data_IF_759775838175
#
_entry.id   IF_759775838175
#
_cell.length_a   1.000
_cell.length_b   1.000
_cell.length_c   1.000
_cell.angle_alpha   90.00
_cell.angle_beta   90.00
_cell.angle_gamma   90.00
#
_symmetry.space_group_name_H-M   'P 1'
#
loop_
_entity.id
_entity.type
_entity.pdbx_description
1 polymer ?
#
# COMPACT_ATOMS: atom_id res chain seq x y z
N UNK A 1 46.45 55.62 -12.48
CA UNK A 1 45.21 55.34 -13.58
C UNK A 1 45.00 53.86 -14.24
N UNK A 2 44.12 53.28 -13.49
CA UNK A 2 43.32 52.75 -13.90
C UNK A 2 43.11 51.67 -14.45
N UNK A 3 42.91 50.17 -14.86
CA UNK A 3 42.01 49.64 -14.32
C UNK A 3 41.91 48.01 -14.30
N UNK A 4 41.76 47.34 -12.87
CA UNK A 4 41.41 45.91 -13.19
C UNK A 4 40.36 45.45 -14.24
N UNK A 5 40.36 44.41 -14.88
CA UNK A 5 39.90 43.40 -15.66
C UNK A 5 39.50 42.31 -14.80
N UNK A 6 38.96 42.71 -13.70
CA UNK A 6 37.79 40.97 -12.66
C UNK A 6 37.08 41.01 -13.58
N UNK A 7 37.79 39.50 -14.36
CA UNK A 7 36.57 39.00 -15.05
C UNK A 7 35.93 38.02 -13.92
N UNK A 8 34.56 38.87 -13.48
CA UNK A 8 33.04 37.74 -12.89
C UNK A 8 32.56 36.92 -13.58
N UNK A 9 33.09 35.72 -13.87
CA UNK A 9 31.93 34.17 -13.55
C UNK A 9 30.66 35.08 -13.16
N UNK A 10 29.52 35.84 -13.52
CA UNK A 10 28.72 35.08 -12.82
C UNK A 10 27.97 33.95 -12.98
N UNK A 11 28.08 33.22 -12.04
CA UNK A 11 27.57 32.01 -11.82
C UNK A 11 26.46 31.92 -11.71
N UNK A 12 25.79 31.85 -12.75
CA UNK A 12 24.24 31.60 -12.96
C UNK A 12 23.57 30.34 -11.80
N UNK A 13 23.12 31.57 -10.48
CA UNK A 13 22.91 30.93 -9.83
C UNK A 13 21.48 30.28 -10.26
N UNK A 14 21.83 28.83 -10.51
CA UNK A 14 20.85 27.70 -10.97
C UNK A 14 19.39 27.82 -9.56
N UNK A 15 18.70 28.70 -9.58
CA UNK A 15 17.43 29.24 -8.57
C UNK A 15 16.54 27.95 -8.49
N UNK A 16 17.54 26.98 -7.99
CA UNK A 16 17.33 26.05 -7.35
C UNK A 16 15.78 25.67 -5.94
N UNK A 17 14.52 26.02 -6.16
CA UNK A 17 13.67 25.95 -5.22
C UNK A 17 14.19 24.86 -4.25
N UNK A 18 14.93 25.50 -2.83
CA UNK A 18 15.22 24.54 -1.94
C UNK A 18 14.46 23.76 -1.47
N UNK A 19 14.07 22.72 -1.75
CA UNK A 19 12.87 21.81 -1.19
C UNK A 19 13.73 20.59 0.19
N UNK A 20 12.33 19.94 1.16
CA UNK A 20 12.77 19.47 1.98
C UNK A 20 12.45 17.87 1.04
N UNK A 21 13.44 17.37 1.35
CA UNK A 21 13.09 15.68 0.58
C UNK A 21 12.37 15.03 0.92
N UNK A 22 11.14 14.29 -0.04
CA UNK A 22 10.36 13.99 0.05
C UNK A 22 10.31 12.25 -0.66
N UNK A 23 10.21 11.40 0.36
CA UNK A 23 10.03 10.19 0.33
C UNK A 23 8.72 9.46 -0.25
N UNK A 24 8.31 8.65 -1.21
CA UNK A 24 7.30 8.25 -1.51
C UNK A 24 7.09 6.71 -0.86
N UNK A 25 6.28 6.35 -0.09
CA UNK A 25 6.00 4.64 0.38
C UNK A 25 5.00 3.83 0.06
N UNK A 26 5.08 3.07 -1.13
CA UNK A 26 3.78 2.58 -1.36
C UNK A 26 3.12 1.49 -0.41
N UNK A 27 1.96 1.29 -0.84
CA UNK A 27 1.42 -0.01 -0.15
C UNK A 27 0.87 -1.42 -1.24
N UNK A 28 -0.17 -2.23 -0.49
CA UNK A 28 -0.42 -3.63 -0.92
C UNK A 28 -0.31 -3.27 -2.58
N UNK A 29 0.34 -4.30 -2.95
CA UNK A 29 0.01 -4.14 -4.57
C UNK A 29 0.70 -2.86 -5.56
N UNK A 30 0.92 -2.05 -4.57
CA UNK A 30 1.26 -0.86 -5.20
C UNK A 30 2.62 -0.42 -5.78
N UNK A 31 3.70 -2.19 -5.65
CA UNK A 31 4.99 -1.72 -6.01
C UNK A 31 4.95 -2.65 -7.39
N UNK A 32 5.91 -2.70 -8.34
CA UNK A 32 6.18 -3.37 -9.35
C UNK A 32 6.95 -4.49 -8.85
N UNK A 33 6.54 -5.79 -9.19
CA UNK A 33 7.75 -6.56 -9.19
C UNK A 33 7.99 -7.65 -10.93
N UNK A 34 8.94 -7.42 -10.43
CA UNK A 34 9.98 -8.34 -11.66
C UNK A 34 10.53 -10.01 -11.50
N UNK A 35 10.23 -10.74 -11.68
CA UNK A 35 10.91 -11.89 -11.90
C UNK A 35 12.39 -12.13 -12.36
N UNK A 36 13.73 -12.13 -11.44
CA UNK A 36 14.90 -12.08 -11.96
C UNK A 36 15.62 -13.62 -12.32
N UNK A 37 15.53 -13.82 -12.99
CA UNK A 37 16.58 -15.37 -13.36
C UNK A 37 18.29 -15.03 -12.48
N UNK A 38 18.29 -15.58 -11.75
CA UNK A 38 19.23 -16.11 -10.41
C UNK A 38 20.77 -16.24 -11.63
N UNK A 39 20.67 -16.80 -12.76
CA UNK A 39 21.91 -17.38 -13.66
C UNK A 39 22.21 -16.43 -14.76
N UNK A 40 21.42 -15.61 -15.14
CA UNK A 40 21.62 -15.12 -16.68
C UNK A 40 21.01 -13.37 -16.45
N UNK A 41 20.44 -13.00 -14.97
CA UNK A 41 20.06 -11.62 -14.81
C UNK A 41 18.62 -11.29 -15.70
N UNK A 42 18.16 -11.87 -16.23
CA UNK A 42 16.67 -11.43 -17.27
C UNK A 42 15.81 -11.39 -16.29
N UNK A 43 15.31 -10.07 -16.16
CA UNK A 43 14.14 -9.92 -15.47
C UNK A 43 12.59 -9.69 -16.45
N UNK A 44 11.79 -10.22 -15.67
CA UNK A 44 10.27 -10.74 -16.19
C UNK A 44 9.29 -9.57 -15.30
N UNK A 45 8.50 -8.48 -15.91
CA UNK A 45 7.83 -7.97 -15.02
C UNK A 45 6.47 -8.89 -14.48
N UNK A 46 6.21 -9.23 -13.23
CA UNK A 46 5.06 -10.39 -13.27
C UNK A 46 3.87 -9.74 -12.50
N UNK A 47 4.05 -8.42 -11.85
CA UNK A 47 3.11 -7.51 -11.58
C UNK A 47 3.71 -6.65 -11.43
N UNK A 48 2.73 -5.06 -11.74
CA UNK A 48 1.69 -5.21 -12.00
C UNK A 48 1.48 -5.63 -13.67
N UNK A 49 0.92 -6.53 -14.30
CA UNK A 49 1.16 -6.87 -15.73
C UNK A 49 -1.18 -7.38 -16.11
N UNK A 50 -0.59 -6.52 -17.56
CA UNK A 50 -2.39 -6.78 -18.25
C UNK A 50 -2.11 -7.84 -19.12
N UNK A 51 -0.76 -7.67 -20.13
CA UNK A 51 -0.87 -9.09 -21.13
C UNK A 51 -0.18 -10.28 -20.77
N UNK A 52 -1.25 -11.37 -20.54
CA UNK A 52 -0.18 -12.79 -20.42
C UNK A 52 -0.22 -12.67 -18.58
N UNK A 53 -1.18 -11.85 -17.93
CA UNK A 53 -1.02 -11.52 -16.58
C UNK A 53 -0.92 -12.71 -15.46
N UNK A 54 -2.47 -13.28 -15.57
CA UNK A 54 -2.23 -14.53 -14.70
C UNK A 54 -1.25 -15.82 -15.31
N UNK A 55 -0.93 -15.77 -16.53
CA UNK A 55 0.10 -16.95 -17.03
C UNK A 55 1.66 -17.00 -16.42
N UNK A 56 1.75 -15.62 -16.18
CA UNK A 56 3.20 -15.23 -15.79
C UNK A 56 2.90 -15.07 -14.25
N UNK A 57 2.11 -14.59 -13.78
CA UNK A 57 2.03 -15.19 -12.12
C UNK A 57 1.97 -16.03 -11.63
N UNK A 58 1.07 -17.26 -12.59
CA UNK A 58 1.22 -18.53 -11.69
C UNK A 58 2.36 -19.04 -11.80
N UNK A 59 3.18 -19.00 -13.24
CA UNK A 59 4.39 -19.46 -13.40
C UNK A 59 5.78 -18.92 -12.27
N UNK A 60 5.53 -17.46 -12.10
CA UNK A 60 6.61 -17.13 -11.74
C UNK A 60 6.38 -15.83 -10.50
N UNK A 61 5.32 -15.42 -9.54
CA UNK A 61 4.90 -15.19 -8.96
C UNK A 61 4.42 -15.73 -7.25
N UNK A 62 3.73 -16.90 -7.70
CA UNK A 62 3.64 -17.87 -6.64
C UNK A 62 4.67 -18.36 -6.03
N UNK A 63 3.96 -18.60 -4.40
CA UNK A 63 5.25 -18.56 -3.28
C UNK A 63 4.79 -19.28 -2.18
N UNK A 64 5.24 -19.40 -1.39
CA UNK A 64 4.68 -20.23 -0.29
C UNK A 64 5.70 -19.34 1.41
N UNK A 65 5.25 -19.40 2.24
CA UNK A 65 6.05 -18.82 3.52
C UNK A 65 6.58 -19.79 4.24
N UNK A 66 7.90 -19.39 4.50
CA UNK A 66 9.13 -20.21 5.13
C UNK A 66 9.18 -19.99 6.64
N UNK A 67 8.71 -20.53 7.65
CA UNK A 67 8.78 -20.35 8.47
C UNK A 67 9.82 -20.32 9.73
N UNK A 68 11.09 -20.53 8.94
CA UNK A 68 12.66 -20.84 9.22
C UNK A 68 12.71 -19.59 9.22
N UNK A 69 12.14 -19.08 7.82
CA UNK A 69 13.38 -17.75 7.33
C UNK A 69 12.44 -16.42 7.73
N UNK A 70 11.04 -16.91 8.25
CA UNK A 70 10.21 -15.53 8.20
C UNK A 70 9.73 -15.02 6.52
N UNK A 71 10.40 -15.56 5.52
CA UNK A 71 10.04 -15.15 4.61
C UNK A 71 8.70 -15.56 3.29
N UNK A 72 7.96 -14.87 2.78
CA UNK A 72 7.59 -15.68 1.88
C UNK A 72 8.37 -15.68 0.66
N UNK A 73 8.57 -17.13 -0.07
CA UNK A 73 9.53 -17.65 -1.02
C UNK A 73 9.23 -18.10 -2.24
N UNK A 74 9.45 -17.74 -3.60
CA UNK A 74 9.04 -17.66 -4.94
C UNK A 74 9.42 -19.53 -4.87
N UNK A 75 8.00 -20.17 -5.39
CA UNK A 75 8.05 -21.89 -5.58
C UNK A 75 8.97 -21.88 -6.55
N UNK A 76 9.23 -20.87 -7.82
CA UNK A 76 10.44 -21.14 -8.60
C UNK A 76 12.05 -20.68 -8.46
N UNK A 77 12.68 -21.72 -7.73
CA UNK A 77 14.18 -21.90 -6.94
C UNK A 77 15.25 -21.68 -8.15
N UNK A 78 15.01 -21.03 -9.08
CA UNK A 78 15.94 -20.27 -10.28
C UNK A 78 15.39 -18.75 -10.65
N UNK A 79 14.59 -18.19 -9.71
CA UNK A 79 14.18 -16.90 -9.52
C UNK A 79 14.30 -16.10 -8.16
N UNK A 80 14.40 -15.22 -8.57
CA UNK A 80 14.07 -14.06 -6.68
C UNK A 80 12.91 -12.97 -7.80
N UNK A 81 11.78 -12.73 -6.98
CA UNK A 81 11.07 -11.59 -7.07
C UNK A 81 11.85 -10.12 -6.54
N UNK A 82 11.87 -9.43 -7.09
CA UNK A 82 12.42 -8.02 -7.11
C UNK A 82 11.84 -6.69 -7.67
N UNK A 83 12.48 -5.45 -6.90
CA UNK A 83 11.47 -4.47 -6.80
C UNK A 83 12.25 -3.56 -7.65
N UNK A 84 12.03 -3.36 -8.81
CA UNK A 84 12.98 -1.99 -9.55
C UNK A 84 13.81 -0.84 -8.68
N UNK A 85 14.78 -0.96 -8.79
CA UNK A 85 15.08 0.99 -7.84
C UNK A 85 15.29 1.83 -9.37
N UNK A 86 15.04 1.46 -10.22
CA UNK A 86 15.27 2.68 -11.65
C UNK A 86 14.39 4.45 -11.10
N UNK A 87 15.00 4.84 -11.18
CA UNK A 87 14.38 6.28 -10.91
C UNK A 87 14.54 6.77 -9.75
N UNK A 88 15.17 6.43 -8.91
CA UNK A 88 15.40 6.55 -8.08
C UNK A 88 14.44 5.65 -6.48
N UNK A 89 13.89 4.90 -6.96
CA UNK A 89 12.42 4.09 -6.73
C UNK A 89 11.14 4.36 -6.81
N UNK A 90 11.10 5.87 -8.11
CA UNK A 90 9.84 6.18 -8.42
C UNK A 90 9.31 4.93 -9.28
N UNK A 91 10.20 4.70 -10.15
CA UNK A 91 9.57 4.14 -11.44
C UNK A 91 8.62 2.55 -10.81
N UNK A 92 9.39 2.31 -9.92
CA UNK A 92 8.45 0.99 -8.89
C UNK A 92 7.00 1.36 -8.75
N UNK A 93 6.66 2.79 -8.21
CA UNK A 93 5.74 3.05 -7.90
C UNK A 93 4.83 3.69 -8.29
N UNK A 94 5.18 4.32 -9.92
CA UNK A 94 4.78 5.41 -10.31
C UNK A 94 3.17 4.84 -11.51
N UNK A 95 3.63 3.99 -12.54
CA UNK A 95 2.50 3.94 -13.38
C UNK A 95 2.98 2.13 -13.12
N UNK A 96 1.81 1.53 -12.79
CA UNK A 96 2.76 -0.26 -12.31
C UNK A 96 2.51 -1.02 -13.61
N UNK A 97 1.84 -0.98 -14.64
CA UNK A 97 1.97 -1.52 -15.99
C UNK A 97 2.03 -0.21 -16.96
N UNK A 98 3.86 -0.18 -17.06
CA UNK A 98 4.14 1.36 -18.20
C UNK A 98 3.96 0.41 -19.48
N UNK A 99 3.51 -0.43 -19.86
CA UNK A 99 3.54 -0.92 -21.29
C UNK A 99 3.05 0.40 -22.01
N UNK A 100 3.42 0.47 -23.47
CA UNK A 100 2.85 1.29 -24.44
C UNK A 100 1.71 1.59 -24.63
N UNK A 101 0.98 0.06 -24.51
CA UNK A 101 -0.63 -0.11 -24.77
C UNK A 101 -1.26 0.89 -23.67
N UNK A 102 -1.06 0.51 -22.35
CA UNK A 102 -2.04 0.95 -20.98
C UNK A 102 -1.44 2.65 -21.33
N UNK A 103 -0.13 3.23 -21.47
CA UNK A 103 0.26 4.72 -21.50
C UNK A 103 -0.47 5.15 -23.05
N UNK A 104 -0.53 4.43 -24.16
CA UNK A 104 -1.83 5.00 -25.16
C UNK A 104 -3.24 5.02 -25.15
N UNK A 105 -3.66 3.90 -24.25
CA UNK A 105 -4.93 4.03 -23.66
C UNK A 105 -5.41 4.73 -22.56
N UNK A 106 -4.57 5.44 -21.98
CA UNK A 106 -4.70 5.91 -20.76
C UNK A 106 -5.46 5.35 -19.22
N UNK A 107 -5.21 3.91 -19.53
CA UNK A 107 -5.61 3.19 -18.49
C UNK A 107 -5.72 3.61 -16.64
N UNK A 108 -6.11 4.50 -16.42
CA UNK A 108 -5.51 5.26 -15.35
C UNK A 108 -5.55 4.07 -14.08
N UNK A 109 -6.19 2.74 -14.24
CA UNK A 109 -6.44 1.82 -13.13
C UNK A 109 -5.15 1.54 -13.04
N UNK A 110 -3.93 1.54 -13.72
CA UNK A 110 -2.62 0.90 -13.12
C UNK A 110 -1.42 2.64 -12.60
N UNK A 111 -2.37 3.29 -12.86
CA UNK A 111 -1.38 4.54 -12.48
C UNK A 111 -1.50 4.71 -10.81
N UNK A 112 -0.50 4.76 -10.00
CA UNK A 112 -0.31 4.65 -8.51
C UNK A 112 0.08 6.16 -8.34
N UNK A 113 1.69 6.27 -7.67
CA UNK A 113 1.70 7.75 -7.46
C UNK A 113 1.88 8.94 -8.45
N UNK A 114 1.85 8.08 -9.72
CA UNK A 114 2.31 9.16 -10.74
C UNK A 114 1.34 10.72 -10.82
N UNK A 115 0.19 10.70 -10.48
CA UNK A 115 -0.30 12.34 -10.74
C UNK A 115 0.70 13.13 -9.49
N UNK A 116 0.86 12.08 -8.44
CA UNK A 116 1.61 12.95 -7.16
C UNK A 116 3.11 13.44 -7.40
N UNK A 117 3.64 12.23 -8.47
CA UNK A 117 5.19 12.92 -8.56
C UNK A 117 4.89 14.22 -9.50
N UNK A 118 3.94 13.96 -10.39
CA UNK A 118 4.00 14.91 -11.49
C UNK A 118 3.74 16.36 -10.82
N UNK A 119 2.11 16.49 -9.78
CA UNK A 119 2.22 17.15 -8.95
C UNK A 119 3.73 17.81 -8.23
N UNK A 120 4.52 17.13 -7.93
CA UNK A 120 5.22 17.26 -6.42
C UNK A 120 6.29 18.04 -7.69
N UNK A 121 6.91 17.44 -8.65
CA UNK A 121 7.51 17.89 -9.64
C UNK A 121 7.45 19.36 -10.54
N UNK A 122 6.21 19.62 -10.44
CA UNK A 122 5.58 20.56 -10.45
C UNK A 122 5.56 22.21 -9.26
N UNK A 123 5.73 21.31 -8.14
CA UNK A 123 5.73 22.35 -7.08
C UNK A 123 7.74 22.35 -7.21
N UNK A 124 8.42 21.93 -7.77
CA UNK A 124 9.84 22.56 -8.12
C UNK A 124 10.57 20.80 -8.00
N UNK A 125 9.96 20.07 -6.60
CA UNK A 125 10.85 18.70 -6.64
C UNK A 125 11.54 17.89 -7.43
N UNK A 126 12.67 17.82 -7.36
CA UNK A 126 13.71 16.95 -8.65
C UNK A 126 13.81 15.54 -8.04
N UNK A 127 13.64 14.88 -9.13
CA UNK A 127 13.47 12.96 -8.59
C UNK A 127 15.38 13.18 -8.75
N UNK A 128 15.92 12.15 -6.92
CA UNK A 128 17.14 12.24 -6.81
C UNK A 128 17.33 12.90 -6.30
N UNK A 129 17.23 13.50 -6.17
CA UNK A 129 17.95 14.96 -5.17
C UNK A 129 16.74 15.21 -4.18
N UNK A 130 15.54 15.37 -3.95
CA UNK A 130 14.43 16.08 -2.84
C UNK A 130 13.62 14.96 -3.19
N UNK A 131 13.76 14.04 -4.58
CA UNK A 131 11.95 12.96 -4.39
C UNK A 131 13.14 12.09 -5.13
N UNK A 132 11.97 10.70 -3.86
CA UNK A 132 12.21 9.62 -4.10
C UNK A 132 11.20 8.48 -3.64
N UNK A 133 11.31 7.42 -4.30
CA UNK A 133 10.35 6.13 -4.21
C UNK A 133 11.12 5.05 -3.12
N UNK A 134 9.80 4.48 -2.46
CA UNK A 134 9.91 3.42 -2.20
C UNK A 134 9.01 2.29 -2.05
N UNK A 135 8.81 1.42 -3.03
CA UNK A 135 8.42 0.70 -3.57
C UNK A 135 9.40 -0.55 -2.73
N UNK A 136 8.08 -2.06 -2.34
CA UNK A 136 8.80 -2.96 -1.63
C UNK A 136 8.04 -4.41 -2.36
N UNK A 137 8.46 -5.64 -1.67
CA UNK A 137 7.26 -6.79 -1.60
C UNK A 137 6.22 -6.86 -0.84
N UNK A 138 5.78 -6.53 -1.36
CA UNK A 138 4.49 -6.12 -0.61
C UNK A 138 3.64 -7.83 0.21
N UNK A 139 4.29 -8.70 -0.26
CA UNK A 139 4.34 -9.86 0.48
C UNK A 139 4.60 -10.49 1.46
N UNK A 140 5.39 -9.91 1.73
CA UNK A 140 6.47 -9.96 3.21
C UNK A 140 5.68 -9.10 4.20
N UNK A 141 6.08 -9.55 5.32
CA UNK A 141 5.18 -8.81 6.58
C UNK A 141 6.48 -7.36 6.70
N UNK A 142 5.10 -6.92 7.05
CA UNK A 142 5.79 -4.88 7.60
C UNK A 142 7.19 -4.46 8.59
N UNK A 143 7.54 -5.50 8.89
CA UNK A 143 8.63 -5.48 9.84
C UNK A 143 9.68 -6.71 9.80
N UNK A 144 9.21 -7.15 8.48
CA UNK A 144 10.89 -8.10 8.06
C UNK A 144 12.14 -7.01 7.60
N UNK A 145 13.72 -7.68 8.35
CA UNK A 145 14.69 -7.24 7.92
C UNK A 145 14.63 -6.60 6.74
N UNK A 146 14.86 -7.34 5.69
CA UNK A 146 14.91 -6.15 4.14
C UNK A 146 14.07 -5.31 3.79
N UNK A 147 12.71 -5.31 4.57
CA UNK A 147 12.37 -3.71 4.35
C UNK A 147 12.55 -2.70 5.24
N UNK A 148 12.96 -3.11 6.13
CA UNK A 148 13.43 -2.38 7.11
C UNK A 148 14.85 -1.41 6.86
N UNK A 149 15.59 -2.92 6.64
CA UNK A 149 16.76 -2.36 6.22
C UNK A 149 16.75 -1.20 4.98
N UNK A 150 15.89 -1.63 3.92
CA UNK A 150 15.60 -0.89 2.87
C UNK A 150 15.40 0.63 2.95
N UNK A 151 14.42 0.50 3.70
CA UNK A 151 13.38 1.99 3.98
C UNK A 151 14.45 2.71 4.86
N UNK A 152 15.39 2.14 5.70
CA UNK A 152 16.24 3.22 6.06
C UNK A 152 17.50 3.22 5.02
N UNK A 153 17.95 2.98 4.15
CA UNK A 153 18.87 3.02 3.31
C UNK A 153 18.82 4.21 2.29
N UNK A 154 16.75 3.97 1.96
CA UNK A 154 16.70 5.05 1.10
C UNK A 154 16.30 6.52 1.97
N UNK A 155 16.15 6.57 3.00
CA UNK A 155 16.52 7.86 4.33
C UNK A 155 17.37 8.20 4.38
N UNK A 156 18.66 7.13 4.47
CA UNK A 156 20.01 7.81 4.38
C UNK A 156 20.03 8.88 3.10
N UNK A 157 20.22 7.80 1.75
CA UNK A 157 20.26 8.30 0.49
C UNK A 157 19.32 9.66 0.38
N UNK A 158 18.44 9.86 0.51
CA UNK A 158 17.28 10.75 0.38
C UNK A 158 18.20 12.00 1.36
N UNK A 159 18.74 11.91 2.47
CA UNK A 159 19.09 13.05 3.54
C UNK A 159 20.85 13.14 2.92
N UNK A 160 21.50 12.23 2.56
CA UNK A 160 22.31 12.55 1.81
C UNK A 160 22.51 13.42 0.56
N UNK A 161 21.36 12.96 -0.52
CA UNK A 161 21.43 13.83 -1.84
C UNK A 161 20.94 14.74 -1.49
N UNK A 162 19.90 15.48 -0.42
CA UNK A 162 19.44 16.93 -0.41
C UNK A 162 20.17 17.52 0.33
N UNK A 163 21.87 17.64 0.42
CA UNK A 163 22.19 18.35 1.60
C UNK A 163 22.20 17.92 3.11
N UNK A 164 22.04 16.79 3.56
CA UNK A 164 21.71 16.53 5.18
C UNK A 164 20.08 17.15 5.75
N UNK A 165 19.35 17.64 4.43
CA UNK A 165 18.28 17.83 5.51
C UNK A 165 17.22 16.60 5.88
N UNK A 166 16.71 16.80 6.40
CA UNK A 166 15.14 15.46 7.05
C UNK A 166 14.52 15.70 6.51
N UNK A 167 14.01 14.20 6.01
CA UNK A 167 13.13 13.63 4.66
C UNK A 167 11.56 14.06 5.66
N UNK A 168 10.75 14.24 4.37
CA UNK A 168 9.27 14.05 4.86
C UNK A 168 8.68 12.53 4.07
N UNK A 169 8.36 11.79 4.95
CA UNK A 169 7.73 10.61 4.01
C UNK A 169 6.10 11.07 3.99
N UNK A 170 5.74 10.45 2.79
CA UNK A 170 4.06 10.46 2.24
C UNK A 170 3.95 8.81 2.45
N UNK A 171 3.46 7.98 2.44
CA UNK A 171 2.84 6.79 2.92
C UNK A 171 1.41 6.48 2.41
N UNK A 172 1.14 6.07 1.73
CA UNK A 172 -0.06 5.23 1.24
C UNK A 172 -0.66 3.61 1.62
N UNK A 173 -1.85 3.50 2.21
CA UNK A 173 -2.08 2.29 2.42
C UNK A 173 -1.44 1.56 3.87
N UNK A 174 -1.02 0.34 3.01
CA UNK A 174 -0.14 -0.68 3.86
C UNK A 174 1.24 -0.01 4.18
N UNK A 175 1.76 1.08 3.43
CA UNK A 175 3.13 1.61 3.50
C UNK A 175 3.07 2.57 5.27
N UNK A 176 1.55 2.84 5.50
CA UNK A 176 1.82 3.58 6.61
C UNK A 176 1.59 2.47 7.68
N UNK A 177 1.61 1.77 7.83
CA UNK A 177 1.72 0.39 8.99
C UNK A 177 3.63 -0.30 8.81
N UNK A 178 3.77 -0.17 7.26
CA UNK A 178 5.32 -0.73 7.21
C UNK A 178 6.25 0.88 8.00
N UNK A 179 5.62 2.11 7.74
CA UNK A 179 6.38 3.25 8.45
C UNK A 179 6.05 3.01 10.05
N UNK A 180 5.23 2.60 10.63
CA UNK A 180 4.64 2.78 11.61
C UNK A 180 5.52 1.12 12.42
N UNK A 181 5.93 0.79 12.06
CA UNK A 181 6.64 -0.69 12.42
C UNK A 181 8.32 -0.46 12.25
N UNK A 182 8.71 0.39 11.30
CA UNK A 182 10.08 0.96 11.26
C UNK A 182 10.05 2.18 12.52
N UNK A 183 9.34 2.71 12.65
CA UNK A 183 9.18 3.81 14.14
C UNK A 183 9.69 2.91 15.47
N UNK A 184 8.87 2.14 15.64
CA UNK A 184 8.72 1.04 16.76
C UNK A 184 10.00 0.39 17.07
N UNK A 185 10.51 -0.18 15.70
CA UNK A 185 11.88 -0.93 15.82
C UNK A 185 13.34 -0.03 15.54
N UNK A 186 13.13 1.34 14.99
CA UNK A 186 14.07 1.90 14.19
C UNK A 186 13.89 3.49 14.57
N UNK A 187 13.16 3.49 16.07
CA UNK A 187 12.90 5.33 16.78
C UNK A 187 13.76 6.12 16.24
N UNK A 188 15.40 5.86 16.85
CA UNK A 188 16.39 6.57 16.88
C UNK A 188 17.13 7.17 15.14
N UNK A 189 17.03 6.35 14.75
CA UNK A 189 17.05 6.85 13.06
C UNK A 189 16.08 6.77 12.58
N UNK A 190 14.66 6.91 12.53
CA UNK A 190 13.58 7.71 12.19
C UNK A 190 13.88 8.97 12.59
N UNK A 191 14.12 9.27 13.68
CA UNK A 191 13.99 10.57 14.56
C UNK A 191 15.42 11.15 14.00
N UNK A 192 16.16 10.68 13.53
CA UNK A 192 17.65 11.29 12.70
C UNK A 192 17.57 11.78 11.37
N UNK A 193 16.51 11.07 10.48
CA UNK A 193 16.20 11.66 9.45
C UNK A 193 14.91 12.11 8.86
N UNK A 194 14.00 11.89 9.74
CA UNK A 194 12.47 12.19 9.42
C UNK A 194 12.22 13.72 10.16
N UNK A 195 11.47 14.15 9.18
CA UNK A 195 10.70 15.78 9.45
C UNK A 195 9.63 15.32 10.07
N UNK A 196 8.78 15.31 9.45
CA UNK A 196 7.16 15.06 8.95
C UNK A 196 6.88 13.71 8.28
N UNK A 197 5.87 12.87 8.99
CA UNK A 197 5.04 11.57 7.95
C UNK A 197 3.45 12.32 7.73
N UNK A 198 3.11 11.93 6.39
CA UNK A 198 2.25 12.09 6.12
C UNK A 198 1.40 11.02 5.42
N UNK A 199 0.57 10.36 6.03
CA UNK A 199 -0.54 9.00 5.56
C UNK A 199 -1.42 9.46 4.81
N UNK A 200 -1.78 8.44 3.98
CA UNK A 200 -3.16 8.79 3.22
C UNK A 200 -3.63 7.11 3.53
N UNK A 201 -4.52 6.86 3.56
CA UNK A 201 -5.92 5.84 3.67
C UNK A 201 -5.22 4.15 4.67
N UNK A 202 -3.88 4.60 5.42
CA UNK A 202 -3.53 3.36 6.66
C UNK A 202 -4.44 2.55 7.15
N UNK A 203 -4.63 1.47 6.82
CA UNK A 203 -5.31 0.84 7.72
C UNK A 203 -4.80 0.49 9.45
N UNK A 204 -4.69 1.52 9.83
CA UNK A 204 -4.33 1.40 11.31
C UNK A 204 -4.79 -0.27 12.01
N UNK A 205 -5.61 -0.42 12.14
CA UNK A 205 -6.85 -1.20 12.59
C UNK A 205 -7.32 -2.14 12.10
N UNK A 206 -6.97 -2.41 10.90
CA UNK A 206 -6.95 -3.49 9.76
C UNK A 206 -8.03 -2.96 8.70
N UNK A 207 -8.06 -4.00 7.40
CA UNK A 207 -9.54 -3.72 6.49
C UNK A 207 -10.26 -4.81 6.77
N UNK A 208 -11.56 -5.03 7.51
CA UNK A 208 -11.82 -6.46 8.05
C UNK A 208 -12.03 -7.04 6.74
N UNK A 209 -13.60 -6.24 5.90
CA UNK A 209 -14.17 -6.72 5.17
C UNK A 209 -13.44 -7.32 3.68
N UNK A 210 -12.28 -6.48 3.44
CA UNK A 210 -11.34 -6.93 2.67
C UNK A 210 -10.13 -7.90 2.62
N UNK A 211 -9.77 -8.11 3.89
CA UNK A 211 -8.92 -8.71 4.42
C UNK A 211 -9.48 -10.11 4.70
N UNK A 212 -10.62 -10.40 5.14
CA UNK A 212 -10.86 -11.73 5.42
C UNK A 212 -11.65 -12.50 4.23
N UNK A 213 -12.19 -11.03 3.27
CA UNK A 213 -12.22 -11.76 2.00
C UNK A 213 -11.09 -12.49 1.30
N UNK A 214 -10.09 -12.05 1.22
CA UNK A 214 -8.77 -12.12 0.30
C UNK A 214 -8.39 -13.16 0.99
N UNK A 215 -8.21 -14.15 2.05
CA UNK A 215 -8.06 -14.61 2.63
C UNK A 215 -9.39 -16.35 2.11
N UNK A 216 -10.00 -15.90 2.13
CA UNK A 216 -10.99 -17.01 1.67
C UNK A 216 -11.41 -17.24 0.37
N UNK A 217 -11.64 -16.09 -0.49
CA UNK A 217 -11.77 -16.23 -1.48
C UNK A 217 -10.53 -15.97 -2.58
N UNK A 218 -9.53 -14.63 -2.50
CA UNK A 218 -9.14 -13.78 -2.96
C UNK A 218 -9.59 -12.43 -3.37
N UNK A 219 -8.59 -11.39 -4.22
CA UNK A 219 -8.92 -10.44 -4.20
C UNK A 219 -9.04 -10.10 -5.51
N UNK A 220 -9.82 -9.03 -6.19
CA UNK A 220 -9.71 -8.94 -7.53
C UNK A 220 -9.54 -7.22 -7.34
N UNK A 221 -8.79 -6.76 -8.38
CA UNK A 221 -8.64 -5.34 -8.31
C UNK A 221 -9.54 -4.46 -9.12
N UNK A 222 -9.77 -5.12 -10.39
CA UNK A 222 -10.74 -4.60 -10.90
C UNK A 222 -11.80 -5.41 -11.66
N UNK A 223 -13.11 -4.81 -11.13
CA UNK A 223 -14.53 -5.41 -11.59
C UNK A 223 -15.01 -5.52 -12.92
N UNK A 224 -15.55 -5.92 -13.42
CA UNK A 224 -16.44 -5.83 -15.15
C UNK A 224 -15.24 -6.85 -16.14
N UNK A 225 -15.80 -6.58 -17.79
CA UNK A 225 -14.89 -7.39 -18.65
C UNK A 225 -13.53 -7.00 -18.60
N UNK A 226 -12.90 -6.05 -17.66
CA UNK A 226 -11.83 -5.87 -18.01
C UNK A 226 -10.69 -6.36 -16.66
N UNK A 227 -11.96 -7.24 -16.04
CA UNK A 227 -11.18 -7.93 -15.24
C UNK A 227 -10.16 -9.27 -15.63
N UNK A 228 -10.66 -9.73 -17.07
CA UNK A 228 -9.88 -10.84 -17.69
C UNK A 228 -8.22 -10.35 -18.07
N UNK A 229 -8.63 -9.20 -18.07
CA UNK A 229 -6.72 -8.85 -18.40
C UNK A 229 -5.65 -8.21 -16.94
N UNK A 230 -6.56 -8.70 -15.53
CA UNK A 230 -5.32 -8.96 -14.42
C UNK A 230 -5.12 -10.03 -14.18
N UNK A 231 -4.52 -10.24 -13.18
CA UNK A 231 -4.45 -11.84 -12.14
C UNK A 231 -5.85 -12.39 -11.64
N UNK A 232 -6.58 -13.45 -12.20
CA UNK A 232 -7.85 -13.79 -11.37
C UNK A 232 -7.83 -14.11 -10.03
N UNK A 233 -8.91 -13.79 -9.62
CA UNK A 233 -9.22 -13.77 -8.08
C UNK A 233 -8.70 -14.91 -7.52
N UNK A 234 -8.81 -16.23 -7.51
CA UNK A 234 -8.33 -17.54 -7.28
C UNK A 234 -6.53 -17.73 -7.46
N UNK A 235 -6.16 -17.19 -8.28
CA UNK A 235 -4.87 -16.88 -8.62
C UNK A 235 -3.54 -16.04 -7.11
N UNK A 236 -4.64 -14.94 -7.13
CA UNK A 236 -4.33 -14.08 -6.46
C UNK A 236 -4.77 -14.75 -4.90
N UNK A 237 -5.49 -15.86 -4.48
CA UNK A 237 -5.95 -16.03 -3.27
C UNK A 237 -4.79 -17.15 -3.14
N UNK A 238 -4.16 -17.96 -4.17
CA UNK A 238 -3.29 -18.90 -3.97
C UNK A 238 -1.89 -18.08 -3.83
N UNK A 239 -1.70 -17.07 -3.86
CA UNK A 239 -0.61 -15.95 -3.46
C UNK A 239 -0.84 -15.57 -1.82
N UNK A 240 -2.06 -14.72 -1.80
CA UNK A 240 -2.65 -14.12 -0.89
C UNK A 240 -2.40 -14.64 0.59
N UNK A 241 -2.71 -16.25 0.27
CA UNK A 241 -3.03 -17.05 1.91
C UNK A 241 -1.17 -17.34 2.36
N UNK A 242 -0.29 -17.30 1.66
CA UNK A 242 0.85 -17.37 1.87
C UNK A 242 1.89 -15.98 2.36
N UNK A 243 1.06 -14.59 2.58
CA UNK A 243 1.51 -13.47 2.40
C UNK A 243 1.64 -12.83 4.08
N UNK A 244 2.42 -12.44 4.99
CA UNK A 244 2.36 -12.14 6.49
C UNK A 244 1.90 -10.88 6.08
N UNK A 245 1.83 -9.85 4.97
CA UNK A 245 1.35 -8.82 4.86
C UNK A 245 -0.16 -8.59 4.66
N UNK A 246 -0.78 -10.13 4.74
CA UNK A 246 -2.93 -9.85 4.81
C UNK A 246 -3.13 -10.17 6.17
N UNK A 247 -1.97 -11.07 6.75
CA UNK A 247 -2.54 -11.78 8.14
C UNK A 247 -2.43 -10.10 9.35
N UNK A 248 -1.14 -9.21 9.06
CA UNK A 248 -1.06 -8.08 9.60
C UNK A 248 -1.77 -6.74 9.30
N UNK A 249 -2.84 -6.86 8.13
CA UNK A 249 -4.21 -6.33 8.03
C UNK A 249 -5.31 -6.68 8.05
N UNK A 250 -5.25 -7.75 9.19
CA UNK A 250 -6.29 -8.49 9.51
C UNK A 250 -6.94 -7.86 10.39
N UNK A 251 -8.79 -7.48 11.10
CA UNK A 251 -9.29 -6.65 11.85
C UNK A 251 -8.60 -7.21 13.50
N UNK A 252 -8.20 -5.83 13.97
CA UNK A 252 -7.69 -6.00 15.31
C UNK A 252 -8.74 -6.60 16.58
N UNK A 253 -8.31 -7.48 17.04
CA UNK A 253 -9.15 -7.61 18.06
C UNK A 253 -9.31 -7.58 19.30
N UNK A 254 -8.10 -6.65 19.51
CA UNK A 254 -8.38 -5.44 20.73
C UNK A 254 -8.61 -4.45 20.22
N UNK A 255 -8.82 -3.55 19.22
CA UNK A 255 -9.61 -2.57 19.24
C UNK A 255 -11.50 -2.25 19.29
N UNK A 256 -11.71 -1.20 19.72
CA UNK A 256 -13.00 -1.12 20.02
C UNK A 256 -13.53 -0.55 19.25
N UNK A 257 -14.31 -1.67 18.05
CA UNK A 257 -15.17 -0.63 17.14
C UNK A 257 -16.21 -0.51 17.30
N UNK A 258 -16.91 0.42 16.85
CA UNK A 258 -18.21 0.71 16.76
C UNK A 258 -18.65 -0.66 17.03
N UNK A 259 -18.63 -1.47 16.04
CA UNK A 259 -19.41 -2.46 15.54
C UNK A 259 -18.87 -3.56 15.63
N UNK A 260 -18.28 -4.92 16.23
CA UNK A 260 -17.24 -5.60 15.96
C UNK A 260 -17.54 -6.35 14.23
N UNK A 261 -16.49 -6.15 13.69
CA UNK A 261 -16.57 -6.99 12.11
C UNK A 261 -16.93 -8.21 12.50
N UNK A 262 -17.89 -8.94 11.66
CA UNK A 262 -18.04 -10.07 11.21
C UNK A 262 -17.93 -11.20 10.06
N UNK A 263 -17.93 -12.17 10.32
CA UNK A 263 -17.80 -13.30 8.99
C UNK A 263 -19.53 -13.88 9.50
N UNK A 264 -20.10 -13.85 7.95
CA UNK A 264 -21.43 -14.48 8.10
C UNK A 264 -21.48 -15.33 7.39
N UNK A 265 -22.29 -17.10 7.50
CA UNK A 265 -22.15 -18.33 6.61
C UNK A 265 -23.36 -18.43 6.41
N UNK A 266 -24.47 -18.78 5.62
CA UNK A 266 -25.51 -19.41 5.45
C UNK A 266 -25.40 -20.76 5.64
N UNK A 267 -25.46 -21.23 6.35
CA UNK A 267 -25.16 -22.97 6.43
C UNK A 267 -26.39 -24.11 6.53
N UNK A 268 -26.63 -25.46 6.44
CA UNK A 268 -27.60 -25.91 6.88
C UNK A 268 -27.39 -26.65 8.15
N UNK A 269 -28.56 -26.32 8.66
CA UNK A 269 -28.10 -27.22 10.34
C UNK A 269 -29.35 -28.24 9.73
N UNK A 270 -28.79 -29.81 10.91
CA UNK A 270 -29.46 -31.07 11.39
C UNK A 270 -29.94 -30.40 12.46
N UNK A 271 -30.88 -30.53 12.80
CA UNK A 271 -31.51 -30.55 14.47
C UNK A 271 -32.77 -31.34 14.35
N UNK A 272 -32.40 -32.60 14.98
CA UNK A 272 -34.07 -33.36 15.98
C UNK A 272 -34.38 -33.79 14.41
N UNK A 273 -33.71 -34.61 13.17
CA UNK A 273 -34.00 -34.56 11.88
C UNK A 273 -34.78 -33.54 10.86
N UNK A 274 -34.75 -32.05 11.02
CA UNK A 274 -35.25 -30.92 10.53
C UNK A 274 -33.75 -30.79 9.70
N UNK A 275 -34.33 -30.02 8.77
CA UNK A 275 -33.14 -28.85 8.44
C UNK A 275 -33.59 -27.99 8.23
N UNK A 276 -33.20 -27.33 8.64
CA UNK A 276 -33.18 -25.80 8.33
C UNK A 276 -31.65 -24.87 7.82
N UNK A 277 -32.55 -23.95 7.61
CA UNK A 277 -31.19 -22.78 7.20
C UNK A 277 -30.70 -22.07 8.27
N UNK A 278 -29.57 -21.90 8.60
CA UNK A 278 -29.16 -20.65 9.72
C UNK A 278 -27.76 -19.93 9.24
N UNK A 279 -27.66 -18.89 9.92
CA UNK A 279 -26.51 -18.26 9.54
C UNK A 279 -25.81 -17.82 10.76
N UNK A 280 -24.40 -18.54 10.47
CA UNK A 280 -23.75 -18.84 11.70
C UNK A 280 -22.56 -17.33 11.31
N UNK A 281 -22.77 -16.97 12.29
CA UNK A 281 -21.59 -15.56 12.71
C UNK A 281 -20.33 -15.47 13.41
N UNK A 282 -18.81 -15.33 12.91
CA UNK A 282 -17.78 -15.50 13.44
C UNK A 282 -17.35 -14.09 13.59
N UNK A 283 -16.75 -13.62 15.09
CA UNK A 283 -16.31 -12.43 15.23
C UNK A 283 -14.69 -12.29 14.66
N UNK A 284 -13.88 -11.28 15.14
CA UNK A 284 -12.27 -11.32 14.85
C UNK A 284 -11.52 -12.44 15.56
N UNK A 285 -11.95 -13.01 16.59
CA UNK A 285 -11.44 -14.42 17.31
C UNK A 285 -11.60 -15.52 16.90
N UNK A 286 -13.30 -15.71 16.37
CA UNK A 286 -13.47 -17.01 16.40
C UNK A 286 -13.35 -17.45 14.54
N UNK A 287 -12.88 -16.47 14.23
CA UNK A 287 -13.20 -16.38 12.09
C UNK A 287 -11.49 -17.31 12.16
N UNK A 288 -10.64 -17.72 13.10
CA UNK A 288 -9.96 -18.30 13.22
C UNK A 288 -10.26 -19.57 12.79
N UNK A 289 -11.53 -20.61 13.45
CA UNK A 289 -11.33 -21.38 13.59
C UNK A 289 -12.14 -22.06 11.77
N UNK A 290 -13.20 -20.81 11.68
CA UNK A 290 -13.94 -20.84 9.93
C UNK A 290 -12.09 -20.73 8.94
N UNK A 291 -11.58 -19.79 9.08
CA UNK A 291 -10.16 -19.88 8.21
C UNK A 291 -9.46 -21.47 8.15
N UNK A 292 -9.39 -22.05 9.25
CA UNK A 292 -8.82 -23.42 9.44
C UNK A 292 -9.55 -23.91 8.77
N UNK A 293 -10.95 -24.42 8.80
CA UNK A 293 -11.62 -25.73 8.22
C UNK A 293 -12.32 -25.23 6.65
N UNK A 294 -12.48 -24.04 6.67
CA UNK A 294 -12.27 -23.25 4.57
C UNK A 294 -11.08 -23.86 3.96
N UNK A 295 -9.98 -23.39 4.60
CA UNK A 295 -8.87 -23.48 3.37
C UNK A 295 -8.00 -25.07 4.36
N UNK A 296 -8.31 -26.35 4.63
CA UNK A 296 -8.17 -27.45 5.39
C UNK A 296 -7.77 -28.10 3.73
N UNK A 297 -8.33 -27.76 3.17
CA UNK A 297 -7.93 -28.94 1.75
C UNK A 297 -7.48 -28.04 0.70
N UNK A 298 -7.00 -26.86 1.00
CA UNK A 298 -6.71 -25.89 0.01
C UNK A 298 -5.47 -26.38 -0.82
N UNK A 299 -5.31 -26.22 -1.86
CA UNK A 299 -4.43 -26.54 -2.81
C UNK A 299 -4.10 -25.58 -4.25
N UNK A 300 -2.67 -25.70 -4.47
CA UNK A 300 -2.16 -25.35 -5.51
C UNK A 300 -1.36 -26.47 -7.04
N UNK A 301 -1.93 -26.11 -8.01
CA UNK A 301 -0.78 -27.26 -8.83
C UNK A 301 0.43 -26.32 -9.55
N UNK A 302 1.22 -26.79 -9.25
CA UNK A 302 2.58 -25.30 -9.70
C UNK A 302 3.28 -27.05 -10.25
N UNK A 303 3.41 -26.64 -11.97
CA UNK A 303 4.58 -27.63 -12.42
C UNK A 303 4.23 -29.06 -12.41
N UNK A 304 2.53 -29.50 -12.47
CA UNK A 304 2.44 -30.46 -12.12
C UNK A 304 2.29 -31.70 -10.84
N UNK A 305 2.78 -30.53 -9.72
CA UNK A 305 2.93 -30.90 -8.44
C UNK A 305 1.66 -30.03 -7.67
N UNK A 306 0.89 -30.81 -6.54
CA UNK A 306 0.20 -30.07 -5.73
C UNK A 306 0.62 -30.16 -4.56
N UNK A 307 0.53 -28.48 -4.50
CA UNK A 307 1.25 -28.21 -2.89
C UNK A 307 0.09 -27.89 -1.93
N UNK A 308 -0.32 -28.34 -0.43
CA UNK A 308 -1.25 -27.63 0.31
C UNK A 308 -0.83 -26.11 0.42
N UNK A 309 -2.46 -25.40 0.38
CA UNK A 309 -1.75 -24.31 1.15
C UNK A 309 -2.76 -23.78 2.11
N UNK A 310 -3.03 -24.49 3.40
CA UNK A 310 -3.82 -24.36 4.46
C UNK A 310 -3.75 -23.05 5.10
N UNK A 311 -4.89 -22.52 6.42
CA UNK A 311 -4.34 -21.83 6.63
C UNK A 311 -3.31 -21.71 7.53
N UNK A 312 -2.22 -20.64 7.73
CA UNK A 312 -1.27 -20.41 7.72
C UNK A 312 -0.78 -19.96 9.25
N UNK A 313 -1.48 -20.86 10.43
CA UNK A 313 -1.20 -20.57 11.67
C UNK A 313 0.47 -19.81 12.08
N UNK A 314 1.25 -20.21 11.05
CA UNK A 314 2.97 -19.28 11.49
C UNK A 314 2.66 -18.11 11.04
N UNK A 315 1.97 -18.05 9.90
CA UNK A 315 1.71 -16.62 9.45
C UNK A 315 1.12 -15.41 10.37
N UNK A 316 0.18 -16.49 11.01
CA UNK A 316 -0.96 -15.41 11.93
C UNK A 316 -0.23 -15.07 13.28
N UNK A 317 0.85 -16.26 14.04
CA UNK A 317 1.48 -16.19 15.26
C UNK A 317 2.13 -14.68 14.85
N UNK A 318 3.07 -14.68 13.15
CA UNK A 318 3.98 -13.68 13.21
C UNK A 318 3.48 -12.06 13.38
N UNK A 319 2.23 -12.48 12.94
CA UNK A 319 0.89 -11.46 12.84
C UNK A 319 1.02 -10.57 13.85
N UNK A 320 0.68 -11.08 14.89
CA UNK A 320 -0.02 -10.61 16.00
C UNK A 320 1.43 -10.27 16.65
N UNK A 321 2.54 -10.86 16.45
CA UNK A 321 3.92 -10.26 16.92
C UNK A 321 4.38 -8.45 16.35
N UNK A 322 3.56 -8.91 15.04
CA UNK A 322 3.76 -7.09 14.39
C UNK A 322 2.83 -6.30 14.92
N UNK A 323 1.68 -6.77 15.04
CA UNK A 323 0.46 -6.12 16.35
C UNK A 323 1.03 -5.30 17.76
N UNK A 324 1.38 -6.26 17.95
CA UNK A 324 2.35 -5.89 19.44
C UNK A 324 3.40 -4.68 19.07
N UNK A 325 4.38 -4.53 17.88
CA UNK A 325 4.95 -3.45 17.55
C UNK A 325 4.47 -2.48 17.34
N UNK A 326 3.11 -2.50 16.13
CA UNK A 326 2.38 -1.00 15.77
C UNK A 326 1.89 -0.73 16.94
N UNK A 327 1.27 -1.12 18.25
CA UNK A 327 0.31 -0.63 19.27
C UNK A 327 1.49 0.04 20.21
N UNK A 328 2.83 -0.58 19.93
CA UNK A 328 3.97 0.06 20.77
C UNK A 328 4.49 1.16 19.92
N UNK A 329 4.02 1.66 18.92
CA UNK A 329 4.75 2.33 18.11
C UNK A 329 4.35 3.89 18.48
N UNK A 330 5.21 4.49 19.33
CA UNK A 330 5.16 5.77 19.20
C UNK A 330 6.47 6.67 18.72
N UNK A 331 5.91 8.57 18.41
CA UNK A 331 6.04 9.07 17.27
C UNK A 331 7.33 10.05 17.80
N UNK A 332 8.18 9.66 17.40
CA UNK A 332 9.69 10.90 18.25
C UNK A 332 9.34 11.92 18.28
N UNK A 333 10.03 12.39 19.22
CA UNK A 333 9.59 13.99 19.45
C UNK A 333 10.14 14.98 18.58
N UNK A 334 9.84 16.09 17.82
CA UNK A 334 10.01 17.07 16.63
C UNK A 334 9.91 16.20 15.68
N UNK A 335 9.22 15.34 15.08
CA UNK A 335 8.39 14.73 13.65
C UNK A 335 7.01 15.27 14.06
N UNK A 336 6.67 16.03 12.59
CA UNK A 336 5.02 16.49 12.63
C UNK A 336 4.37 14.90 12.06
N UNK A 337 3.13 14.59 12.41
CA UNK A 337 2.36 13.48 11.80
C UNK A 337 1.00 14.41 11.26
N UNK A 338 0.56 13.63 10.11
CA UNK A 338 -0.40 13.99 9.48
C UNK A 338 -1.32 13.11 8.70
N UNK A 339 -2.69 12.60 9.01
CA UNK A 339 -3.48 11.64 8.70
C UNK A 339 -4.32 11.90 7.78
N UNK A 340 -4.39 11.43 6.11
CA UNK A 340 -5.44 11.24 5.37
C UNK A 340 -6.08 10.18 5.17
N UNK A 341 -7.68 10.46 5.42
CA UNK A 341 -8.47 8.77 5.41
C UNK A 341 -10.15 9.16 4.50
N UNK A 342 -10.16 8.54 3.77
CA UNK A 342 -11.28 8.29 2.50
C UNK A 342 -11.98 8.34 3.55
N UNK A 343 -13.43 9.07 2.98
CA UNK A 343 -14.89 8.85 3.62
C UNK A 343 -16.15 9.07 2.29
N UNK A 344 -17.24 8.77 2.78
CA UNK A 344 -18.37 8.88 1.79
C UNK A 344 -18.29 7.22 0.67
N UNK A 345 -17.51 6.43 0.94
CA UNK A 345 -17.80 5.36 0.31
C UNK A 345 -17.62 4.31 0.47
N UNK A 346 -18.92 3.48 0.39
CA UNK A 346 -19.46 1.93 0.75
C UNK A 346 -18.09 1.01 0.85
N UNK A 347 -17.52 0.63 2.12
CA UNK A 347 -16.36 0.21 2.36
C UNK A 347 -17.25 -0.87 3.29
N UNK A 348 -16.41 -2.50 2.62
CA UNK A 348 -16.55 -3.61 2.90
C UNK A 348 -16.02 -3.83 4.87
N UNK A 349 -17.09 -4.01 5.28
CA UNK A 349 -17.15 -4.46 6.83
C UNK A 349 -16.91 -6.20 7.12
N UNK A 350 -18.42 -6.42 6.96
CA UNK A 350 -18.72 -7.83 7.28
C UNK A 350 -18.70 -8.39 6.07
N UNK A 351 -19.07 -9.24 5.82
CA UNK A 351 -18.83 -10.59 4.82
C UNK A 351 -19.88 -11.66 5.20
N UNK A 352 -20.23 -11.99 3.93
CA UNK A 352 -21.48 -12.68 3.81
C UNK A 352 -21.23 -13.81 3.02
N UNK A 353 -21.65 -15.33 3.44
CA UNK A 353 -21.08 -15.95 2.23
C UNK A 353 -22.46 -16.94 2.00
N UNK A 354 -23.05 -17.52 1.10
CA UNK A 354 -23.54 -18.13 0.97
C UNK A 354 -25.52 -17.67 1.01
N UNK A 355 -26.39 -17.83 1.21
CA UNK A 355 -27.39 -17.75 1.20
C UNK A 355 -28.53 -18.37 1.64
N UNK A 356 -30.01 -17.87 2.19
CA UNK A 356 -31.34 -18.66 2.52
C UNK A 356 -31.76 -19.74 1.75
N UNK A 357 -31.28 -19.34 0.31
CA UNK A 357 -31.84 -20.46 -0.84
C UNK A 357 -30.69 -21.19 -1.45
N UNK A 358 -29.49 -20.93 -1.26
CA UNK A 358 -28.22 -21.55 -1.47
C UNK A 358 -26.87 -21.55 -0.20
N UNK A 359 -27.31 -22.24 0.48
CA UNK A 359 -26.68 -21.99 1.93
C UNK A 359 -25.35 -23.17 1.40
N UNK A 360 -24.13 -23.23 2.08
CA UNK A 360 -22.95 -23.44 1.97
C UNK A 360 -22.91 -25.22 3.19
N UNK A 361 -23.05 -26.11 2.40
CA UNK A 361 -23.20 -27.57 2.91
C UNK A 361 -21.16 -27.77 3.73
N UNK A 362 -20.58 -27.54 2.87
CA UNK A 362 -19.31 -27.84 3.60
C UNK A 362 -18.78 -26.20 3.51
N UNK A 363 -17.63 -26.02 4.39
CA UNK A 363 -17.28 -24.59 4.48
C UNK A 363 -16.39 -24.84 3.34
N UNK A 364 -15.52 -25.51 3.21
CA UNK A 364 -14.41 -25.40 2.20
C UNK A 364 -14.76 -24.74 0.96
N UNK A 365 -16.19 -24.87 0.51
CA UNK A 365 -17.21 -24.32 -0.80
C UNK A 365 -17.13 -22.96 -0.19
N UNK A 366 -16.61 -22.12 0.78
CA UNK A 366 -16.57 -20.65 0.71
C UNK A 366 -15.76 -20.35 -0.25
N UNK A 367 -14.35 -21.00 -0.38
CA UNK A 367 -13.11 -19.99 -0.94
C UNK A 367 -13.89 -20.57 -2.80
N UNK A 368 -14.90 -20.87 -3.22
CA UNK A 368 -15.24 -20.71 -4.82
C UNK A 368 -16.86 -20.33 -4.80
N UNK A 369 -16.97 -19.56 -3.76
CA UNK A 369 -18.50 -18.27 -4.08
C UNK A 369 -17.75 -17.04 -3.80
N UNK A 370 -18.58 -15.99 -3.81
CA UNK A 370 -18.81 -14.66 -4.18
C UNK A 370 -19.19 -14.00 -2.71
N UNK A 371 -18.50 -13.66 -2.14
CA UNK A 371 -18.96 -12.30 -0.79
C UNK A 371 -19.90 -11.50 -1.21
N UNK A 372 -20.79 -11.64 -0.50
CA UNK A 372 -21.76 -10.31 -0.08
C UNK A 372 -21.33 -9.23 0.86
N UNK A 373 -21.60 -8.00 0.88
CA UNK A 373 -20.60 -6.96 2.01
C UNK A 373 -21.76 -6.28 2.30
N UNK A 374 -21.68 -5.95 4.05
CA UNK A 374 -22.51 -5.36 4.60
C UNK A 374 -20.62 -4.34 4.84
N UNK A 375 -21.35 -2.52 4.99
CA UNK A 375 -20.24 -2.13 4.25
C UNK A 375 -20.83 -0.70 5.84
N UNK A 376 -19.89 -0.28 5.75
CA UNK A 376 -19.88 1.43 6.36
C UNK A 376 -19.11 1.89 5.72
N UNK A 377 -18.82 3.39 6.41
CA UNK A 377 -18.35 4.65 5.59
C UNK A 377 -16.86 4.42 5.78
N UNK A 378 -15.78 4.83 4.63
CA UNK A 378 -14.82 4.55 3.90
C UNK A 378 -14.31 5.04 2.98
N UNK A 379 -13.35 4.37 2.59
CA UNK A 379 -12.85 4.57 1.07
C UNK A 379 -12.70 3.81 0.12
N UNK A 380 -13.72 2.19 0.59
CA UNK A 380 -14.52 1.17 -0.88
C UNK A 380 -13.00 0.18 -0.27
N UNK A 381 -11.76 0.49 0.60
CA UNK A 381 -11.22 -0.48 1.42
C UNK A 381 -10.72 -0.90 2.56
N UNK A 382 -10.72 0.78 3.11
CA UNK A 382 -10.24 0.82 4.85
C UNK A 382 -11.47 1.89 5.33
N UNK A 383 -11.70 0.73 6.08
CA UNK A 383 -12.78 1.53 6.64
C UNK A 383 -12.67 2.94 8.01
N UNK A 384 -13.23 4.08 7.82
CA UNK A 384 -12.95 5.41 8.22
C UNK A 384 -12.12 5.31 9.51
N UNK A 385 -13.07 4.64 10.30
CA UNK A 385 -12.80 4.50 11.88
C UNK A 385 -11.47 3.91 11.86
N UNK A 386 -10.83 3.12 11.06
CA UNK A 386 -9.54 2.12 11.22
C UNK A 386 -8.61 2.93 10.96
N UNK A 387 -8.85 3.79 9.75
CA UNK A 387 -8.08 4.84 9.03
C UNK A 387 -7.52 5.72 9.51
N UNK A 388 -8.53 6.71 11.25
CA UNK A 388 -8.15 7.07 11.61
C UNK A 388 -7.45 7.14 13.72
N UNK A 389 -7.88 5.65 13.52
CA UNK A 389 -7.26 4.92 15.02
C UNK A 389 -5.80 5.20 14.74
N UNK A 390 -4.91 5.84 14.84
CA UNK A 390 -3.33 5.55 14.09
C UNK A 390 -2.82 5.84 15.77
N UNK A 391 -3.74 5.89 16.72
CA UNK A 391 -2.66 6.31 18.15
C UNK A 391 -1.63 7.17 17.91
N UNK A 392 -1.33 8.14 16.97
CA UNK A 392 -0.06 8.97 17.50
C UNK A 392 -1.28 10.36 17.36
N UNK A 393 -0.10 11.49 18.37
CA UNK A 393 -0.45 12.61 18.23
C UNK A 393 -0.18 14.00 16.79
N UNK A 394 -1.32 13.79 16.03
CA UNK A 394 -1.10 14.15 14.67
C UNK A 394 -2.06 15.82 14.63
N UNK A 395 -1.20 16.14 14.04
CA UNK A 395 -1.11 18.02 13.87
C UNK A 395 -2.33 17.91 13.53
N UNK A 396 -2.77 17.41 12.10
CA UNK A 396 -3.98 17.10 11.68
C UNK A 396 -4.57 15.56 11.01
N UNK A 397 -6.21 15.92 11.65
CA UNK A 397 -6.59 14.35 10.57
C UNK A 397 -7.60 14.93 9.72
N UNK A 398 -7.58 14.52 8.10
CA UNK A 398 -8.68 14.93 7.28
C UNK A 398 -9.46 13.99 6.52
N UNK A 399 -10.40 13.61 6.82
CA UNK A 399 -11.50 12.86 6.03
C UNK A 399 -11.82 13.55 4.25
N UNK A 400 -11.49 12.71 3.31
CA UNK A 400 -11.81 13.36 1.97
C UNK A 400 -12.84 12.67 1.73
N UNK A 401 -13.81 12.97 0.90
CA UNK A 401 -14.30 11.78 0.27
C UNK A 401 -13.87 11.55 -1.38
N UNK A 402 -13.12 10.01 -1.19
CA UNK A 402 -12.30 9.84 -2.65
C UNK A 402 -12.31 8.36 -1.99
N UNK A 403 -12.22 7.08 -3.12
CA UNK A 403 -11.73 6.27 -3.02
C UNK A 403 -10.29 5.63 -2.55
N UNK A 404 -9.87 4.83 -2.21
CA UNK A 404 -8.61 4.44 -1.71
C UNK A 404 -7.84 4.85 -2.21
N UNK A 405 -7.77 4.34 -3.79
CA UNK A 405 -6.93 4.94 -5.10
C UNK A 405 -7.15 6.30 -5.30
N UNK A 406 -8.10 6.63 -5.41
CA UNK A 406 -8.50 7.86 -5.93
C UNK A 406 -8.23 9.30 -4.74
N UNK A 407 -7.99 8.66 -3.66
CA UNK A 407 -7.02 9.86 -3.18
C UNK A 407 -5.81 10.22 -3.27
N UNK A 408 -4.83 8.99 -3.91
CA UNK A 408 -3.49 9.31 -4.86
C UNK A 408 -3.62 10.73 -5.91
N UNK A 409 -5.13 10.95 -6.27
CA UNK A 409 -5.50 11.43 -7.77
C UNK A 409 -6.20 13.12 -6.77
N UNK A 410 -6.70 13.07 -5.90
CA UNK A 410 -7.50 13.81 -5.40
C UNK A 410 -6.96 15.01 -5.16
N UNK A 411 -7.37 16.52 -5.92
CA UNK A 411 -6.81 17.75 -5.81
C UNK A 411 -7.01 18.25 -4.14
N UNK A 412 -8.12 17.74 -3.46
CA UNK A 412 -7.99 18.03 -2.28
C UNK A 412 -7.00 17.50 -1.18
N UNK A 413 -7.01 16.46 -1.76
CA UNK A 413 -5.25 15.83 -1.25
C UNK A 413 -4.08 16.27 -1.82
N UNK A 414 -4.01 16.60 -3.06
CA UNK A 414 -2.69 17.35 -3.38
C UNK A 414 -2.59 18.81 -2.46
N UNK A 415 -3.65 19.49 -2.70
CA UNK A 415 -3.59 20.95 -1.59
C UNK A 415 -3.62 20.87 -0.55
N UNK A 416 -3.93 19.60 0.33
CA UNK A 416 -2.93 19.33 1.92
C UNK A 416 -1.79 19.50 1.60
N UNK A 417 -1.25 18.15 0.99
CA UNK A 417 0.14 17.97 1.21
C UNK A 417 1.12 18.77 0.73
N UNK A 418 0.72 19.95 -0.36
CA UNK A 418 0.91 20.95 -0.71
C UNK A 418 1.51 22.00 0.59
N UNK A 419 0.04 22.39 1.53
CA UNK A 419 0.09 22.74 2.64
C UNK A 419 0.88 22.62 3.32
N UNK A 420 0.98 21.33 3.81
CA UNK A 420 1.62 20.48 4.92
C UNK A 420 3.33 20.60 4.42
N UNK A 421 3.78 20.84 2.96
CA UNK A 421 4.86 21.13 2.78
C UNK A 421 5.30 22.49 2.87
N UNK A 422 4.74 23.29 3.04
CA UNK A 422 4.88 24.36 2.68
C UNK A 422 5.27 24.82 1.10
N UNK A 423 4.57 24.02 0.12
CA UNK A 423 4.86 24.21 -1.26
C UNK A 423 3.50 25.15 -2.03
N UNK A 424 3.72 25.72 -3.38
CA UNK A 424 2.56 25.84 -4.10
C UNK A 424 3.66 25.37 -5.85
N UNK A 425 2.69 25.09 -6.55
CA UNK A 425 2.96 24.70 -7.81
C UNK A 425 3.17 26.50 -8.69
N UNK A 426 4.29 26.31 -8.87
CA UNK A 426 5.16 27.12 -9.94
C UNK A 426 3.90 28.15 -10.80
N UNK A 427 3.61 27.87 -11.26
CA UNK A 427 2.07 28.60 -12.30
C UNK A 427 1.57 29.62 -11.56
N UNK A 428 1.52 29.63 -10.21
CA UNK A 428 1.02 30.81 -9.45
C UNK A 428 1.99 31.98 -9.38
N UNK A 429 3.66 31.85 -9.25
CA UNK A 429 4.39 32.32 -8.86
C UNK A 429 4.74 33.70 -10.03
N UNK A 430 4.61 33.11 -11.65
CA UNK A 430 4.39 34.33 -12.79
C UNK A 430 3.86 35.57 -12.62
N UNK A 431 2.54 35.25 -11.84
CA UNK A 431 1.54 36.18 -12.04
C UNK A 431 1.60 37.47 -10.63
N UNK A 432 2.99 37.43 -9.83
CA UNK A 432 2.90 38.16 -8.55
C UNK A 432 3.54 39.32 -8.61
N UNK A 433 4.37 39.32 -9.90
CA UNK A 433 5.15 40.58 -10.11
C UNK A 433 4.76 41.44 -11.12
N UNK A 434 3.79 42.56 -10.42
CA UNK A 434 3.38 43.58 -10.62
C UNK A 434 4.39 44.52 -10.91
N UNK A 435 4.92 45.03 -11.99
CA UNK A 435 5.53 45.92 -12.42
C UNK A 435 5.42 47.35 -11.56
N UNK A 436 6.70 47.65 -10.64
CA UNK A 436 6.80 49.15 -10.10
C UNK A 436 6.62 49.81 -11.37
N UNK A 437 5.64 50.36 -12.38
CA UNK A 437 5.35 51.36 -13.02
C UNK A 437 6.10 52.55 -12.32
N UNK A 438 7.51 53.27 -13.11
CA UNK A 438 7.65 54.88 -12.18
C UNK A 438 7.06 56.10 -12.77
N UNK A 439 5.96 56.64 -12.23
CA UNK A 439 5.40 58.07 -12.37
C UNK A 439 6.88 58.99 -12.46
N UNK A 440 6.97 59.23 -13.96
CA UNK A 440 8.41 60.57 -14.34
C UNK A 440 7.67 61.65 -14.39
N UNK A 441 7.68 62.49 -12.69
CA UNK A 441 6.96 63.84 -13.11
C UNK A 441 7.52 65.15 -14.39
N UNK A 442 7.06 65.13 -15.36
CA UNK A 442 7.45 66.13 -15.96
C UNK A 442 6.60 67.71 -15.44
N UNK A 443 7.26 68.47 -15.79
CA UNK A 443 7.31 70.13 -15.10
C UNK A 443 6.02 70.89 -14.67
#
# INVERSE_FOLDING_TARGET
MLRDFCCCWNSDTDNTVDRDPVLLVSGIGGSILHSKRKKFGFETRVWVRIMLADLEFKKKALSVYNSETGYTESLDSATELIVPQDDYGLYAIDILDPSFFVKCLHLTDVYHFHDMIDMLVGCGYKKGTTLFGYGYDFRQSNRIGKLMDGLKEKLEAAYKASGGRKVNIISHSMGGLLVSCFISLNSDIFSKYVNKWITIATPFQGAPGCINDSLLTGLQFVEGFESFFFVSRWSMHQLLVECPSIYEMLPNPDFNWKKQPEIQVWRKQSKDGETSVAKDTYGCNDCVTLFEEALRNNELNYDGKTIALPFNFKILEWATGTRKVLDEAQLPKGVSFYNIYGTSFDTPFDVCYGSESSPISEVSEICHTMPEYSCTDGDGTVPAESAMADQFDAVERVGVAASHRGLLTDKKVFQLIQNWLGVSSESKVKHARTSKVMDVKFE
#
